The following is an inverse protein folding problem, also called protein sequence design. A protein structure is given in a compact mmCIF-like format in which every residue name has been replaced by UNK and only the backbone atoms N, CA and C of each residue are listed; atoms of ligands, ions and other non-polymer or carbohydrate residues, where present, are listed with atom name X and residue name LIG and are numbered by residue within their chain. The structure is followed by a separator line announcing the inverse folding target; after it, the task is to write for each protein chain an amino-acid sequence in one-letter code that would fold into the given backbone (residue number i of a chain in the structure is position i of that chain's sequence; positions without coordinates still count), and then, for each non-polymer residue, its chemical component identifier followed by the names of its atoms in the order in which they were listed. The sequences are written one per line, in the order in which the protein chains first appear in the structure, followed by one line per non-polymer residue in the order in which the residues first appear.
data_IF_941162391724
#
_entry.id   IF_941162391724
#
_cell.length_a   1.000
_cell.length_b   1.000
_cell.length_c   1.000
_cell.angle_alpha   90.00
_cell.angle_beta   90.00
_cell.angle_gamma   90.00
#
_symmetry.space_group_name_H-M   'P 1'
#
loop_
_entity.id
_entity.type
_entity.pdbx_description
1 polymer ?
#
# COMPACT_ATOMS: atom_id res chain seq x y z
N UNK A 1 -34.33 3.17 8.96
CA UNK A 1 -34.58 1.46 8.66
C UNK A 1 -33.86 1.03 7.58
N UNK A 2 -33.16 -0.07 7.36
CA UNK A 2 -32.15 -1.16 6.64
C UNK A 2 -32.71 -1.28 5.44
N UNK A 3 -32.84 -1.23 4.28
CA UNK A 3 -33.16 -1.55 2.76
C UNK A 3 -33.30 -3.16 3.33
N UNK A 4 -34.61 -4.23 2.91
CA UNK A 4 -34.64 -4.98 2.74
C UNK A 4 -33.92 -5.72 1.96
N UNK A 5 -32.93 -6.92 1.96
CA UNK A 5 -31.83 -7.60 1.41
C UNK A 5 -32.79 -8.58 0.60
N UNK A 6 -32.49 -8.68 -0.40
CA UNK A 6 -32.99 -9.79 -1.32
C UNK A 6 -32.50 -11.07 -1.23
N UNK A 7 -32.86 -11.67 -1.45
CA UNK A 7 -32.49 -13.58 -1.34
C UNK A 7 -31.27 -13.33 -2.49
N UNK A 8 -30.14 -14.22 -2.53
CA UNK A 8 -29.54 -14.31 -3.57
C UNK A 8 -29.99 -15.92 -4.33
N UNK A 9 -30.88 -16.62 -4.12
CA UNK A 9 -31.59 -17.51 -4.51
C UNK A 9 -32.23 -17.35 -6.43
N UNK A 10 -32.05 -18.07 -7.00
CA UNK A 10 -32.78 -18.06 -7.86
C UNK A 10 -33.97 -17.89 -8.00
N UNK A 11 -34.91 -17.62 -9.08
CA UNK A 11 -36.20 -17.43 -9.22
C UNK A 11 -37.01 -18.86 -8.94
N UNK A 12 -36.39 -20.06 -9.11
CA UNK A 12 -37.38 -21.21 -8.77
C UNK A 12 -37.47 -21.75 -7.38
N UNK A 13 -36.53 -21.25 -6.70
CA UNK A 13 -36.54 -21.25 -5.07
C UNK A 13 -38.18 -20.98 -4.44
N UNK A 14 -38.12 -22.20 -3.49
CA UNK A 14 -39.22 -22.33 -2.67
C UNK A 14 -39.18 -20.82 -1.89
N UNK A 15 -40.48 -20.49 -1.16
CA UNK A 15 -40.65 -20.06 -0.39
C UNK A 15 -39.55 -19.81 0.90
N UNK A 16 -39.29 -21.24 1.23
CA UNK A 16 -38.79 -21.85 2.57
C UNK A 16 -37.18 -21.81 2.92
N UNK A 17 -36.43 -21.86 1.43
CA UNK A 17 -35.21 -21.82 0.99
C UNK A 17 -34.81 -20.24 0.92
N UNK A 18 -35.66 -19.37 0.60
CA UNK A 18 -35.82 -18.01 0.32
C UNK A 18 -35.56 -17.55 1.82
N UNK A 19 -36.38 -18.40 3.08
CA UNK A 19 -36.59 -17.82 4.53
C UNK A 19 -35.36 -18.11 4.96
N UNK A 20 -34.65 -19.44 4.60
CA UNK A 20 -33.80 -19.90 5.40
C UNK A 20 -32.27 -19.26 4.81
N UNK A 21 -32.31 -18.54 3.70
CA UNK A 21 -31.09 -17.64 3.32
C UNK A 21 -31.11 -16.10 3.51
N UNK A 22 -32.29 -15.91 3.85
CA UNK A 22 -32.27 -14.10 4.32
C UNK A 22 -32.05 -14.50 6.12
N UNK A 23 -33.11 -15.56 6.80
CA UNK A 23 -32.19 -15.72 7.95
C UNK A 23 -31.18 -15.95 8.71
N UNK A 24 -30.18 -17.09 7.66
CA UNK A 24 -28.61 -16.97 7.35
C UNK A 24 -28.07 -15.40 7.43
N UNK A 25 -28.21 -15.06 6.19
CA UNK A 25 -27.67 -13.59 6.08
C UNK A 25 -27.97 -12.89 7.56
N UNK A 26 -28.71 -13.02 8.18
CA UNK A 26 -29.04 -12.19 9.69
C UNK A 26 -27.95 -12.44 10.31
N UNK A 27 -28.02 -13.52 10.36
CA UNK A 27 -27.07 -14.37 11.69
C UNK A 27 -25.45 -14.06 11.01
N UNK A 28 -24.86 -13.83 9.70
CA UNK A 28 -23.14 -13.75 9.17
C UNK A 28 -23.35 -11.98 9.12
N UNK A 29 -24.47 -11.08 8.78
CA UNK A 29 -24.10 -9.74 9.31
C UNK A 29 -23.44 -9.26 11.11
N UNK A 30 -23.76 -10.50 11.65
CA UNK A 30 -23.43 -10.15 13.10
C UNK A 30 -21.72 -10.63 13.07
N UNK A 31 -21.81 -11.19 11.87
CA UNK A 31 -20.05 -11.25 12.35
C UNK A 31 -19.18 -10.26 11.91
N UNK A 32 -18.46 -9.15 12.54
CA UNK A 32 -17.57 -8.29 12.14
C UNK A 32 -16.57 -8.87 11.48
N UNK A 33 -16.33 -8.71 10.18
CA UNK A 33 -14.79 -8.92 9.96
C UNK A 33 -13.68 -8.67 10.99
N UNK A 34 -12.57 -9.21 11.40
CA UNK A 34 -11.79 -9.13 12.40
C UNK A 34 -10.92 -8.45 11.91
N UNK A 35 -10.50 -7.76 10.53
CA UNK A 35 -9.53 -6.78 9.89
C UNK A 35 -10.16 -6.41 8.68
N UNK A 36 -11.17 -5.78 8.60
CA UNK A 36 -11.75 -4.92 7.55
C UNK A 36 -10.11 -4.44 6.78
N UNK A 37 -9.48 -3.51 7.78
CA UNK A 37 -8.73 -2.83 6.59
C UNK A 37 -6.82 -3.75 6.70
N UNK A 38 -7.22 -5.17 6.50
CA UNK A 38 -5.65 -6.03 6.40
C UNK A 38 -4.93 -5.61 5.22
N UNK A 39 -5.47 -5.18 4.39
CA UNK A 39 -5.03 -4.90 2.71
C UNK A 39 -4.51 -3.41 2.20
N UNK A 40 -4.89 -2.71 3.82
CA UNK A 40 -4.89 -1.21 3.42
C UNK A 40 -3.46 -0.57 4.15
N UNK A 41 -2.23 -0.25 3.39
CA UNK A 41 -1.01 -0.04 4.44
C UNK A 41 -1.45 0.88 5.41
N UNK A 42 -1.70 1.51 4.90
CA UNK A 42 -2.73 3.05 6.19
C UNK A 42 -3.34 2.51 7.24
N UNK A 43 -4.13 1.58 7.42
CA UNK A 43 -4.85 1.84 8.75
C UNK A 43 -4.49 0.21 8.56
N UNK A 44 -3.82 -0.83 8.31
CA UNK A 44 -3.65 -2.34 8.72
C UNK A 44 -3.08 -2.09 10.14
N UNK A 45 -3.16 -2.93 11.24
CA UNK A 45 -2.49 -3.15 12.22
C UNK A 45 -1.18 -3.00 12.16
N UNK A 46 -0.05 -2.39 12.94
CA UNK A 46 1.15 -2.21 12.77
C UNK A 46 2.01 -3.66 12.66
N UNK A 47 1.46 -5.04 13.62
CA UNK A 47 1.70 -5.94 14.08
C UNK A 47 1.89 -6.96 12.32
N UNK A 48 0.79 -6.44 11.55
CA UNK A 48 0.70 -7.10 10.32
C UNK A 48 1.35 -6.61 9.53
N UNK A 49 1.91 -5.25 9.32
CA UNK A 49 2.29 -4.56 7.86
C UNK A 49 3.48 -5.76 7.34
N UNK A 50 4.17 -6.47 8.40
CA UNK A 50 5.47 -7.23 7.32
C UNK A 50 4.55 -8.51 6.67
N UNK A 51 3.86 -8.82 6.93
CA UNK A 51 2.92 -9.42 6.51
C UNK A 51 2.27 -9.15 4.73
N UNK A 52 2.02 -8.07 5.07
CA UNK A 52 1.14 -7.29 3.77
C UNK A 52 2.39 -6.40 3.52
N UNK A 53 3.76 -6.49 3.73
CA UNK A 53 4.97 -6.00 3.08
C UNK A 53 5.51 -7.36 1.86
N UNK A 54 5.46 -8.35 2.93
CA UNK A 54 5.54 -9.69 2.20
C UNK A 54 4.97 -9.98 0.66
N UNK A 55 3.11 -9.94 0.86
CA UNK A 55 2.45 -10.25 0.13
C UNK A 55 2.56 -9.13 -1.01
N UNK A 56 3.17 -7.88 -1.04
CA UNK A 56 3.28 -6.90 -1.98
C UNK A 56 4.68 -6.98 -2.39
N UNK A 57 5.27 -7.94 -2.28
CA UNK A 57 6.79 -8.48 -2.86
C UNK A 57 7.75 -6.95 -2.23
N UNK A 58 7.67 -6.63 -1.10
CA UNK A 58 9.03 -6.10 -0.98
C UNK A 58 10.10 -6.93 -0.25
N UNK A 59 11.01 -6.48 -0.91
CA UNK A 59 12.40 -7.00 -0.68
C UNK A 59 13.56 -6.29 0.05
N UNK A 60 13.49 -5.90 0.67
CA UNK A 60 13.87 -5.55 1.61
C UNK A 60 13.36 -4.92 3.36
N UNK A 61 13.30 -5.15 4.01
CA UNK A 61 12.42 -4.59 4.88
C UNK A 61 13.12 -4.72 6.43
N UNK A 62 12.72 -3.30 6.81
CA UNK A 62 13.54 -3.04 7.88
C UNK A 62 12.57 -3.03 8.84
N UNK A 63 12.79 -3.80 10.23
CA UNK A 63 12.15 -3.67 11.69
C UNK A 63 12.38 -2.71 12.45
N UNK A 64 13.50 -2.21 12.47
CA UNK A 64 13.61 -1.04 13.26
C UNK A 64 12.98 0.91 12.51
N UNK A 65 12.48 0.59 11.62
CA UNK A 65 12.36 1.98 10.35
C UNK A 65 10.84 2.63 11.48
N UNK A 66 10.89 3.72 10.73
CA UNK A 66 9.78 4.19 11.62
C UNK A 66 7.84 3.35 11.53
N UNK A 67 7.11 4.07 11.63
CA UNK A 67 5.56 3.05 11.30
C UNK A 67 5.26 4.09 10.04
N UNK A 68 5.51 5.26 9.95
CA UNK A 68 5.38 6.17 8.77
C UNK A 68 5.69 5.19 7.14
N UNK A 69 7.39 4.98 7.74
CA UNK A 69 8.03 4.42 6.37
C UNK A 69 7.85 3.23 6.34
N UNK A 70 7.46 2.55 7.35
CA UNK A 70 6.55 1.22 6.77
C UNK A 70 5.87 1.06 5.95
N UNK A 71 4.57 1.81 6.42
CA UNK A 71 3.80 1.86 5.99
C UNK A 71 3.92 2.60 4.39
N UNK A 72 4.32 3.41 4.21
CA UNK A 72 4.88 3.79 3.00
C UNK A 72 5.58 3.32 1.79
N UNK A 73 6.65 2.14 2.12
CA UNK A 73 6.92 1.29 1.96
C UNK A 73 6.20 0.08 1.18
N UNK A 74 5.38 -0.22 1.95
CA UNK A 74 4.26 -0.87 1.67
C UNK A 74 3.37 -0.64 0.69
N UNK A 75 3.02 0.71 1.19
CA UNK A 75 1.91 1.65 -0.28
C UNK A 75 2.40 1.52 -1.33
N UNK A 76 3.85 2.14 -1.81
CA UNK A 76 4.48 2.19 -2.47
C UNK A 76 4.79 1.11 -3.72
N UNK A 77 5.52 -0.08 -2.57
CA UNK A 77 6.02 -0.94 -3.78
C UNK A 77 5.13 -1.99 -4.85
N UNK A 78 3.99 -1.55 -4.88
CA UNK A 78 3.23 -2.28 -6.20
C UNK A 78 4.01 -0.90 -7.44
N UNK A 79 3.86 0.22 -6.95
CA UNK A 79 3.95 1.18 -8.26
C UNK A 79 5.51 1.52 -8.35
N UNK A 80 6.65 0.88 -7.59
CA UNK A 80 7.79 1.16 -7.40
C UNK A 80 7.96 -0.27 -8.87
N UNK A 81 7.60 -1.23 -7.86
CA UNK A 81 7.49 -2.15 -9.16
C UNK A 81 7.04 -2.69 -11.02
N UNK A 82 5.64 -1.98 -11.20
CA UNK A 82 5.25 -1.64 -12.13
C UNK A 82 6.30 -0.84 -12.85
N UNK A 83 6.80 0.62 -12.01
CA UNK A 83 7.21 1.03 -13.12
C UNK A 83 8.73 1.32 -13.24
N UNK A 84 9.50 0.01 -12.58
CA UNK A 84 11.11 0.14 -12.14
C UNK A 84 11.76 0.52 -13.87
N UNK A 85 12.55 0.93 -13.63
CA UNK A 85 13.54 1.00 -14.90
C UNK A 85 13.14 2.95 -14.87
N UNK A 86 12.05 3.22 -14.81
CA UNK A 86 11.53 5.00 -14.90
C UNK A 86 12.06 5.72 -13.95
N UNK A 87 12.40 7.20 -13.86
CA UNK A 87 12.61 8.38 -13.26
C UNK A 87 11.66 8.14 -12.27
N UNK A 88 10.28 7.92 -12.20
CA UNK A 88 9.17 7.74 -11.40
C UNK A 88 9.08 7.11 -10.27
N UNK A 89 9.66 6.12 -10.64
CA UNK A 89 10.00 4.68 -9.78
C UNK A 89 11.33 4.78 -8.88
N UNK A 90 11.98 5.43 -9.13
CA UNK A 90 13.12 5.94 -8.40
C UNK A 90 12.86 6.81 -7.52
N UNK A 91 12.09 8.20 -7.83
CA UNK A 91 11.26 9.09 -6.71
C UNK A 91 10.71 8.13 -6.04
N UNK A 92 9.68 7.14 -6.38
CA UNK A 92 9.09 6.59 -5.40
C UNK A 92 9.69 5.73 -4.04
N UNK A 93 10.68 4.98 -4.72
CA UNK A 93 11.86 4.27 -4.11
C UNK A 93 12.74 5.22 -2.70
N UNK A 94 12.95 6.45 -3.14
CA UNK A 94 13.66 7.53 -2.27
C UNK A 94 12.75 7.84 -1.47
N UNK A 95 11.42 8.26 -1.99
CA UNK A 95 9.98 8.52 -1.13
C UNK A 95 9.17 7.27 0.39
N UNK A 96 10.03 6.26 -0.46
CA UNK A 96 9.45 5.47 0.58
C UNK A 96 10.27 5.40 1.87
N UNK A 97 11.62 5.47 1.62
CA UNK A 97 12.44 5.32 2.88
C UNK A 97 12.17 7.01 3.68
N UNK A 98 11.38 7.49 3.16
CA UNK A 98 11.54 8.85 3.80
C UNK A 98 12.03 9.99 3.98
N UNK A 99 12.59 10.23 2.32
CA UNK A 99 13.25 10.99 1.70
C UNK A 99 12.66 11.97 1.03
N UNK A 100 13.16 12.94 0.88
CA UNK A 100 13.00 13.74 -0.67
C UNK A 100 14.49 13.44 -1.82
N UNK A 101 13.12 13.16 -3.02
CA UNK A 101 13.77 12.73 -3.92
C UNK A 101 14.85 14.17 -4.85
N UNK A 102 16.16 13.59 -5.40
CA UNK A 102 16.30 14.74 -6.57
C UNK A 102 17.05 13.56 -7.50
N UNK A 103 16.65 13.89 -7.98
CA UNK A 103 17.30 12.61 -9.82
C UNK A 103 17.52 13.69 -10.77
N UNK A 104 18.71 13.24 -11.41
CA UNK A 104 19.39 13.74 -12.26
C UNK A 104 20.12 13.11 -13.28
N UNK A 105 19.87 12.60 -14.56
CA UNK A 105 20.15 11.67 -15.71
C UNK A 105 21.63 12.60 -16.18
N UNK A 106 22.56 11.67 -16.48
CA UNK A 106 23.73 12.25 -17.02
C UNK A 106 24.13 13.46 -17.99
N UNK A 107 22.79 13.83 -18.78
CA UNK A 107 22.78 14.80 -19.86
C UNK A 107 21.68 15.83 -19.35
N UNK A 108 21.79 16.08 -18.33
CA UNK A 108 21.06 17.02 -17.56
C UNK A 108 22.11 17.79 -16.44
N UNK A 109 23.38 16.85 -16.53
CA UNK A 109 24.30 17.33 -15.08
C UNK A 109 25.48 18.44 -15.60
N UNK A 110 26.03 18.77 -14.88
CA UNK A 110 26.98 20.26 -15.22
C UNK A 110 28.36 19.93 -14.35
N UNK A 111 29.25 19.73 -14.76
CA UNK A 111 29.73 19.23 -16.07
C UNK A 111 28.84 17.80 -16.53
N UNK A 112 28.57 17.53 -18.10
CA UNK A 112 28.12 15.99 -17.94
C UNK A 112 28.60 15.30 -17.78
N UNK A 113 27.66 14.29 -17.30
CA UNK A 113 28.32 13.14 -16.40
C UNK A 113 28.32 11.73 -17.73
N UNK A 114 28.94 11.04 -17.31
CA UNK A 114 29.09 9.69 -18.12
C UNK A 114 27.86 9.13 -18.70
N UNK A 115 28.17 9.14 -19.94
CA UNK A 115 26.80 8.42 -20.78
C UNK A 115 25.96 6.77 -20.29
N UNK A 116 24.38 7.53 -20.12
CA UNK A 116 23.89 6.34 -19.70
C UNK A 116 23.76 5.78 -17.95
N UNK A 117 24.18 7.27 -17.22
CA UNK A 117 24.58 7.16 -15.72
C UNK A 117 23.41 7.84 -15.64
N UNK A 118 23.12 7.91 -14.22
CA UNK A 118 22.31 8.92 -13.63
C UNK A 118 22.80 8.70 -12.04
N UNK A 119 22.38 9.93 -11.14
CA UNK A 119 22.73 10.10 -10.00
C UNK A 119 21.33 10.34 -9.19
N UNK A 120 21.34 10.18 -8.28
CA UNK A 120 19.87 10.30 -6.91
C UNK A 120 20.81 10.21 -5.66
N UNK A 121 19.87 11.43 -5.33
CA UNK A 121 20.08 12.21 -4.09
C UNK A 121 19.05 11.61 -3.28
N UNK A 122 19.40 11.47 -1.92
CA UNK A 122 18.42 11.49 -0.90
C UNK A 122 17.96 12.56 0.03
N UNK A 123 17.61 13.74 0.26
CA UNK A 123 17.40 14.25 0.29
C UNK A 123 16.87 14.57 2.17
N UNK A 124 17.65 14.50 3.01
CA UNK A 124 16.99 15.10 4.64
C UNK A 124 16.04 15.95 4.55
N UNK A 125 14.78 16.43 4.74
CA UNK A 125 14.26 17.69 5.42
C UNK A 125 14.22 18.20 6.45
N UNK A 126 15.16 17.90 7.37
CA UNK A 126 15.38 18.66 8.61
C UNK A 126 16.52 19.69 8.91
N UNK A 127 15.50 20.66 8.44
CA UNK A 127 16.48 22.16 8.65
C UNK A 127 17.59 21.67 10.03
N UNK A 128 18.52 21.84 9.87
CA UNK A 128 19.52 22.35 11.26
C UNK A 128 19.15 23.44 12.05
N UNK A 129 18.45 23.73 12.73
CA UNK A 129 18.62 25.29 13.62
C UNK A 129 19.44 25.14 14.37
N UNK A 130 20.48 26.14 13.98
CA UNK A 130 21.85 25.92 14.68
C UNK A 130 21.54 26.99 15.87
N UNK A 131 21.05 26.59 16.92
CA UNK A 131 21.52 27.48 18.14
C UNK A 131 22.99 28.28 18.10
#
# INVERSE_FOLDING_TARGET
MSEPKASLLPANSSPLEKALDLGFGVLLDRVMPPFPALMNPLHTPSEFLPYLAADRGVSEWDADASESEKRLTVALSWQIQRQAGTPKALSHAVESLGFTPDISAWFQQQPIGTPYTFDVQAIIGRSWSSG
#
